data_IF_331799209624
#
_entry.id   IF_331799209624
#
_cell.length_a   1.000
_cell.length_b   1.000
_cell.length_c   1.000
_cell.angle_alpha   90.00
_cell.angle_beta   90.00
_cell.angle_gamma   90.00
#
_symmetry.space_group_name_H-M   'P 1'
#
loop_
_entity.id
_entity.type
_entity.pdbx_description
1 polymer ?
#
# COMPACT_ATOMS: atom_id res chain seq x y z
N UNK A 1 -0.89 -14.44 24.52
CA UNK A 1 -0.27 -14.54 23.46
C UNK A 1 0.99 -13.93 22.92
N UNK A 2 1.99 -14.83 22.33
CA UNK A 2 3.29 -14.28 22.08
C UNK A 2 3.14 -13.59 21.04
N UNK A 3 3.36 -12.42 20.64
CA UNK A 3 3.35 -11.55 19.35
C UNK A 3 4.75 -11.67 19.16
N UNK A 4 4.50 -12.84 17.82
CA UNK A 4 5.68 -13.02 17.18
C UNK A 4 6.10 -11.27 16.72
N UNK A 5 6.89 -11.03 16.85
CA UNK A 5 7.60 -10.15 16.66
C UNK A 5 7.94 -9.74 15.40
N UNK A 6 7.17 -8.43 14.49
CA UNK A 6 7.39 -8.11 13.15
C UNK A 6 8.64 -8.61 12.52
N UNK A 7 8.94 -9.21 11.48
CA UNK A 7 10.36 -9.23 11.25
C UNK A 7 10.50 -8.26 9.81
N UNK A 8 11.36 -7.66 9.55
CA UNK A 8 11.60 -6.84 8.44
C UNK A 8 12.79 -7.32 8.11
N UNK A 9 13.22 -7.58 6.82
CA UNK A 9 14.42 -8.01 5.82
C UNK A 9 15.08 -6.55 5.22
N UNK A 10 16.04 -6.55 5.36
CA UNK A 10 16.91 -5.51 5.01
C UNK A 10 17.66 -5.61 3.80
N UNK A 11 17.20 -5.18 2.45
CA UNK A 11 18.38 -5.65 1.29
C UNK A 11 18.89 -4.09 0.77
N UNK A 12 20.02 -4.00 0.18
CA UNK A 12 20.87 -2.80 0.98
C UNK A 12 22.19 -3.35 0.41
N UNK A 13 23.16 -2.83 -0.21
CA UNK A 13 24.51 -2.28 -0.61
C UNK A 13 25.67 -3.00 0.50
N UNK A 14 26.17 -4.35 0.72
CA UNK A 14 27.40 -4.35 1.33
C UNK A 14 28.23 -3.34 1.86
N UNK A 15 28.13 -2.06 1.11
CA UNK A 15 29.11 -0.63 1.32
C UNK A 15 29.86 -0.40 2.50
N UNK A 16 30.21 -0.20 3.00
CA UNK A 16 30.69 0.30 4.38
C UNK A 16 29.83 1.87 4.82
N UNK A 17 29.83 2.53 3.25
CA UNK A 17 29.10 3.82 3.55
C UNK A 17 27.84 3.44 3.83
N UNK A 18 27.15 2.52 3.55
CA UNK A 18 26.13 1.92 4.19
C UNK A 18 25.69 1.58 5.88
N UNK A 19 26.98 1.45 6.04
CA UNK A 19 26.49 0.82 7.94
C UNK A 19 25.88 1.72 8.40
N UNK A 20 25.78 3.25 8.48
CA UNK A 20 25.08 4.17 9.31
C UNK A 20 23.61 4.13 8.87
N UNK A 21 23.64 4.39 7.67
CA UNK A 21 21.94 4.22 6.86
C UNK A 21 21.43 2.86 7.20
N UNK A 22 21.77 1.98 7.44
CA UNK A 22 21.39 0.35 8.16
C UNK A 22 21.53 0.92 9.66
N UNK A 23 22.73 0.98 10.67
CA UNK A 23 22.29 1.04 12.09
C UNK A 23 21.58 1.83 13.01
N UNK A 24 22.44 3.02 12.22
CA UNK A 24 21.06 4.32 12.96
C UNK A 24 19.64 4.94 12.14
N UNK A 25 19.82 4.27 10.67
CA UNK A 25 18.45 4.51 10.05
C UNK A 25 17.85 3.66 10.25
N UNK A 26 17.88 2.53 9.82
CA UNK A 26 16.65 1.38 9.08
C UNK A 26 16.90 0.98 11.07
N UNK A 27 17.80 0.23 11.77
CA UNK A 27 17.56 -0.83 12.65
C UNK A 27 16.93 -0.02 13.62
N UNK A 28 17.44 0.94 13.98
CA UNK A 28 16.81 1.86 15.39
C UNK A 28 15.62 2.20 15.38
N UNK A 29 15.10 2.76 13.96
CA UNK A 29 13.56 3.07 13.50
C UNK A 29 12.63 2.58 13.83
N UNK A 30 13.31 0.68 13.59
CA UNK A 30 12.27 -0.42 13.11
C UNK A 30 12.21 -0.69 14.62
N UNK A 31 13.66 -0.59 15.96
CA UNK A 31 13.47 -1.03 17.23
C UNK A 31 12.75 -0.08 17.86
N UNK A 32 12.57 1.11 17.34
CA UNK A 32 11.69 1.64 18.31
C UNK A 32 10.14 1.29 17.66
N UNK A 33 9.35 0.69 16.75
CA UNK A 33 8.15 -0.28 16.57
C UNK A 33 8.44 -1.10 16.78
N UNK A 34 9.20 -2.03 17.45
CA UNK A 34 9.65 -3.54 17.85
C UNK A 34 9.50 -4.15 16.60
N UNK A 35 10.22 -3.74 15.47
CA UNK A 35 10.02 -4.40 14.69
C UNK A 35 11.74 -4.73 14.48
N UNK A 36 12.04 -6.01 14.64
CA UNK A 36 13.23 -7.16 14.36
C UNK A 36 13.67 -6.42 12.61
N UNK A 37 14.69 -5.65 12.76
CA UNK A 37 15.32 -5.13 11.26
C UNK A 37 16.57 -5.86 11.52
N UNK A 38 16.64 -7.14 10.20
CA UNK A 38 18.21 -7.70 10.01
C UNK A 38 18.64 -7.76 8.53
N UNK A 39 19.71 -7.48 7.73
CA UNK A 39 21.02 -7.86 6.98
C UNK A 39 21.46 -9.17 6.89
N UNK A 40 21.35 -9.67 5.75
CA UNK A 40 21.72 -10.88 5.67
C UNK A 40 23.12 -11.19 6.09
N UNK A 41 24.37 -10.26 6.40
CA UNK A 41 26.06 -10.63 6.59
C UNK A 41 26.03 -10.30 8.39
N UNK A 42 24.58 -10.03 9.07
CA UNK A 42 24.46 -10.12 10.31
C UNK A 42 24.34 -11.48 10.97
N UNK A 43 24.60 -12.59 10.19
CA UNK A 43 24.40 -13.58 10.28
C UNK A 43 25.40 -14.69 9.44
N UNK A 44 25.48 -15.66 10.69
CA UNK A 44 26.65 -16.36 10.20
C UNK A 44 26.34 -17.64 9.93
N UNK A 45 26.65 -18.59 8.56
CA UNK A 45 25.90 -19.45 7.84
C UNK A 45 26.71 -20.31 7.07
N UNK A 46 26.35 -21.56 6.69
CA UNK A 46 27.03 -22.83 6.31
C UNK A 46 26.41 -22.68 4.48
N UNK A 47 25.27 -22.72 4.23
CA UNK A 47 24.39 -22.18 3.32
C UNK A 47 24.37 -21.22 1.89
N UNK A 48 24.49 -21.46 0.95
CA UNK A 48 24.38 -20.52 -0.23
C UNK A 48 24.18 -19.53 -0.34
N UNK A 49 24.45 -18.09 -0.09
CA UNK A 49 24.08 -16.60 0.19
C UNK A 49 22.48 -16.24 -0.27
N UNK A 50 22.25 -16.88 -1.57
CA UNK A 50 20.91 -16.77 -2.37
C UNK A 50 20.29 -17.18 -2.43
N UNK A 51 20.22 -18.72 -1.83
CA UNK A 51 19.31 -19.23 -0.94
C UNK A 51 18.66 -19.25 0.13
N UNK A 52 20.04 -18.03 1.12
CA UNK A 52 19.32 -18.05 2.25
C UNK A 52 18.41 -16.28 1.86
N UNK A 53 18.47 -15.57 1.18
CA UNK A 53 18.02 -14.61 0.82
C UNK A 53 16.50 -14.96 0.49
N UNK A 54 16.53 -15.94 -0.27
CA UNK A 54 15.28 -15.96 -0.65
C UNK A 54 14.39 -16.56 0.81
N UNK A 55 14.86 -17.33 1.32
CA UNK A 55 14.13 -17.64 2.60
C UNK A 55 14.26 -16.84 3.96
N UNK A 56 14.81 -15.75 3.70
CA UNK A 56 14.70 -14.73 4.10
C UNK A 56 13.48 -14.00 3.73
N UNK A 57 13.72 -13.26 2.89
CA UNK A 57 12.44 -12.72 1.83
C UNK A 57 10.76 -13.49 2.18
N UNK A 58 10.58 -14.68 1.96
CA UNK A 58 10.14 -15.11 2.09
C UNK A 58 9.29 -15.68 4.05
N UNK A 59 10.34 -15.34 4.57
CA UNK A 59 10.10 -15.03 6.15
C UNK A 59 9.42 -14.11 6.88
N UNK A 60 9.70 -12.60 5.62
CA UNK A 60 10.06 -11.42 6.11
C UNK A 60 8.30 -11.08 6.03
N UNK A 61 7.83 -10.47 7.30
CA UNK A 61 6.57 -9.18 6.90
C UNK A 61 6.71 -8.03 6.18
N UNK A 62 8.06 -7.38 6.47
CA UNK A 62 8.25 -6.45 5.64
C UNK A 62 9.68 -6.15 5.05
N UNK A 63 9.81 -5.94 4.01
CA UNK A 63 10.66 -5.85 3.04
C UNK A 63 11.45 -4.12 3.12
N UNK A 64 12.52 -3.96 3.53
CA UNK A 64 13.24 -2.72 3.66
C UNK A 64 14.24 -2.70 2.53
N UNK A 65 14.32 -2.41 1.31
CA UNK A 65 15.60 -2.28 0.00
C UNK A 65 15.63 -0.93 -0.02
N UNK A 66 17.23 -0.77 0.53
CA UNK A 66 18.05 0.70 -0.44
C UNK A 66 18.13 0.39 -1.61
N UNK A 67 17.82 1.31 -2.80
CA UNK A 67 17.94 1.20 -4.28
C UNK A 67 19.00 2.22 -4.83
N UNK A 68 19.87 2.98 -3.76
CA UNK A 68 20.46 3.57 -4.07
C UNK A 68 21.82 3.07 -4.84
N UNK A 69 22.39 3.95 -5.68
CA UNK A 69 23.31 3.58 -6.67
C UNK A 69 23.17 2.62 -7.69
N UNK A 70 22.11 2.45 -7.46
CA UNK A 70 21.48 1.20 -8.39
C UNK A 70 22.12 -0.38 -8.56
N UNK A 71 21.87 -1.02 -6.93
CA UNK A 71 22.71 -1.86 -7.24
C UNK A 71 21.52 -3.27 -7.95
N UNK A 72 22.18 -4.15 -8.67
CA UNK A 72 20.91 -4.83 -10.03
C UNK A 72 20.80 -5.93 -8.33
N UNK A 73 21.97 -6.33 -7.57
CA UNK A 73 21.29 -7.52 -6.84
C UNK A 73 20.17 -7.21 -5.77
N UNK A 74 19.87 -5.59 -5.18
CA UNK A 74 18.74 -5.45 -4.83
C UNK A 74 17.67 -5.51 -5.58
N UNK A 75 17.91 -4.95 -6.88
CA UNK A 75 16.46 -4.85 -7.53
C UNK A 75 16.30 -6.15 -8.20
N UNK A 76 17.18 -7.30 -8.15
CA UNK A 76 16.41 -8.72 -8.27
C UNK A 76 15.70 -9.11 -6.73
N UNK A 77 16.16 -8.46 -6.25
CA UNK A 77 15.99 -9.10 -4.14
C UNK A 77 14.19 -8.83 -4.45
N UNK A 78 13.87 -7.02 -4.81
CA UNK A 78 13.25 -6.82 -4.55
C UNK A 78 12.02 -7.03 -5.73
N UNK A 79 12.29 -7.37 -6.89
CA UNK A 79 11.65 -8.48 -7.66
C UNK A 79 10.68 -9.32 -7.08
N UNK A 80 11.63 -10.49 -6.43
CA UNK A 80 10.63 -11.84 -6.55
C UNK A 80 10.40 -10.95 -4.49
N UNK A 81 10.47 -10.21 -4.16
CA UNK A 81 9.41 -10.14 -3.43
C UNK A 81 8.04 -9.58 -3.64
N UNK A 82 8.23 -8.56 -4.48
CA UNK A 82 6.91 -8.05 -5.07
C UNK A 82 6.08 -9.06 -5.64
N UNK A 83 6.68 -9.94 -6.29
CA UNK A 83 6.04 -11.61 -6.89
C UNK A 83 5.80 -12.29 -5.17
N UNK A 84 6.30 -12.27 -4.38
CA UNK A 84 5.83 -12.75 -3.18
C UNK A 84 4.50 -11.93 -2.29
N UNK A 85 4.17 -11.02 -3.08
CA UNK A 85 3.41 -10.03 -2.45
C UNK A 85 3.66 -9.21 -1.13
N UNK A 86 4.96 -9.22 -0.88
CA UNK A 86 5.38 -8.77 0.68
C UNK A 86 5.46 -7.27 0.00
N UNK A 87 5.22 -6.48 1.72
CA UNK A 87 5.05 -4.93 1.80
C UNK A 87 6.42 -4.29 1.49
N UNK A 88 6.86 -4.17 0.67
CA UNK A 88 8.09 -3.60 0.25
C UNK A 88 8.54 -1.82 -0.05
N UNK A 89 8.94 -1.82 1.02
CA UNK A 89 9.04 -0.21 1.59
C UNK A 89 10.96 0.23 0.99
N UNK A 90 10.62 0.96 0.03
CA UNK A 90 12.05 1.39 -1.59
C UNK A 90 12.02 2.68 -0.72
N UNK A 91 14.02 2.98 -0.28
CA UNK A 91 14.99 3.97 0.35
C UNK A 91 15.43 4.16 -1.06
N UNK A 92 16.05 5.01 -0.95
CA UNK A 92 17.18 5.82 -1.96
C UNK A 92 17.83 7.09 -1.96
N UNK A 93 18.34 7.33 -1.35
CA UNK A 93 19.32 8.84 -1.61
C UNK A 93 18.83 9.34 -2.45
N UNK A 94 18.70 9.54 -3.99
CA UNK A 94 18.56 9.84 -5.27
C UNK A 94 17.29 10.05 -5.61
N UNK A 95 16.15 10.28 -6.27
CA UNK A 95 15.57 10.24 -7.30
C UNK A 95 15.78 9.40 -8.19
N UNK A 96 17.18 9.43 -9.03
CA UNK A 96 17.17 9.05 -10.30
C UNK A 96 17.73 7.71 -9.89
N UNK A 97 17.93 7.12 -9.16
CA UNK A 97 18.10 5.95 -8.48
C UNK A 97 17.28 4.90 -9.28
N UNK A 98 15.50 5.01 -8.73
CA UNK A 98 14.85 4.48 -8.94
C UNK A 98 14.26 4.24 -10.69
N UNK A 99 14.40 3.24 -10.93
CA UNK A 99 13.70 2.75 -12.25
C UNK A 99 12.11 3.77 -12.92
N UNK A 100 12.22 4.09 -13.98
CA UNK A 100 10.85 4.28 -14.45
C UNK A 100 9.70 3.19 -13.50
N UNK A 101 9.57 2.25 -14.20
CA UNK A 101 8.86 1.14 -13.21
C UNK A 101 8.59 0.85 -11.95
N UNK A 102 9.45 1.98 -11.08
CA UNK A 102 9.19 1.94 -9.70
C UNK A 102 8.97 2.65 -9.35
N UNK A 103 9.36 4.02 -9.66
CA UNK A 103 8.65 5.94 -9.64
C UNK A 103 6.93 5.66 -8.91
N UNK A 104 6.35 4.83 -9.71
CA UNK A 104 5.11 4.59 -9.09
C UNK A 104 4.63 3.88 -7.45
N UNK A 105 5.89 3.36 -7.19
CA UNK A 105 5.72 2.72 -6.29
C UNK A 105 5.87 3.71 -4.56
N UNK A 106 5.57 3.72 -3.94
CA UNK A 106 5.87 4.43 -2.71
C UNK A 106 7.78 4.03 -2.17
N UNK A 107 8.55 5.16 -2.31
CA UNK A 107 9.60 5.32 -2.11
C UNK A 107 9.97 6.60 -0.98
N UNK A 108 10.92 6.27 -0.14
CA UNK A 108 11.67 7.17 0.33
C UNK A 108 12.72 7.95 0.43
N UNK A 109 12.69 9.30 -0.42
CA UNK A 109 14.27 10.22 -0.65
C UNK A 109 14.71 10.50 0.23
N UNK A 110 15.42 9.98 0.85
CA UNK A 110 16.09 10.68 2.23
C UNK A 110 17.28 11.11 2.02
N UNK A 111 18.09 11.49 0.52
CA UNK A 111 19.62 12.20 0.48
C UNK A 111 20.36 12.17 1.48
N UNK A 112 21.06 12.62 2.05
CA UNK A 112 22.64 12.75 2.90
C UNK A 112 22.05 12.21 4.17
N UNK A 113 20.70 12.87 5.15
CA UNK A 113 20.39 12.92 5.82
C UNK A 113 19.81 11.75 6.95
N UNK A 114 20.77 10.85 7.54
CA UNK A 114 19.84 9.89 8.50
C UNK A 114 18.76 10.37 9.29
N UNK A 115 18.41 11.82 9.81
CA UNK A 115 17.18 12.27 10.45
C UNK A 115 16.16 12.40 9.51
N UNK A 116 16.43 12.34 8.43
CA UNK A 116 15.57 12.16 7.51
C UNK A 116 14.72 11.28 7.21
N UNK A 117 15.54 10.22 6.83
CA UNK A 117 15.54 8.93 6.61
C UNK A 117 14.79 7.95 7.77
N UNK A 118 15.02 8.44 9.20
CA UNK A 118 14.49 7.58 10.31
C UNK A 118 12.99 8.60 10.16
N UNK A 119 12.58 9.89 10.39
CA UNK A 119 11.48 10.49 10.23
C UNK A 119 10.30 10.02 9.20
N UNK A 120 11.33 9.82 7.94
CA UNK A 120 9.71 8.91 6.85
C UNK A 120 9.79 7.71 7.30
N UNK A 121 10.96 7.06 7.64
CA UNK A 121 10.69 5.75 7.76
C UNK A 121 9.67 5.03 9.00
N UNK A 122 10.18 6.24 9.75
CA UNK A 122 8.89 6.09 10.85
C UNK A 122 7.62 5.99 10.76
N UNK A 123 7.07 6.50 9.79
CA UNK A 123 5.53 6.60 9.30
C UNK A 123 5.61 5.30 8.32
N UNK A 124 6.19 5.26 7.82
CA UNK A 124 6.18 3.88 6.65
C UNK A 124 6.10 2.49 7.64
N UNK A 125 6.91 2.09 8.57
CA UNK A 125 7.03 0.82 9.30
C UNK A 125 5.80 1.11 9.97
N UNK A 126 5.37 2.26 10.70
CA UNK A 126 4.38 2.19 11.35
C UNK A 126 3.02 2.19 10.77
N UNK A 127 2.81 2.63 9.44
CA UNK A 127 1.70 2.23 8.42
C UNK A 127 1.98 0.55 8.55
N UNK A 128 3.20 0.15 7.48
CA UNK A 128 3.08 -1.56 7.72
C UNK A 128 2.73 -2.52 8.67
N UNK A 129 3.21 -2.31 10.06
CA UNK A 129 3.35 -2.85 11.11
C UNK A 129 0.89 -2.86 11.22
N UNK A 130 0.43 -2.17 11.15
CA UNK A 130 -1.00 -1.50 10.85
C UNK A 130 -1.65 -2.57 10.33
N UNK A 131 -0.88 -3.01 8.52
CA UNK A 131 -1.53 -3.11 8.26
C UNK A 131 -1.50 -4.74 8.21
N UNK A 132 -0.07 -5.50 8.89
CA UNK A 132 0.03 -6.80 9.32
C UNK A 132 -0.45 -7.02 10.19
N UNK A 133 -0.52 -6.60 11.78
CA UNK A 133 -1.78 -6.38 12.84
C UNK A 133 -2.88 -6.34 12.02
N UNK A 134 -3.59 -5.57 11.34
CA UNK A 134 -5.11 -6.21 10.82
C UNK A 134 -5.03 -7.06 10.20
N UNK A 135 -3.96 -8.16 9.20
CA UNK A 135 -4.53 -9.03 8.60
C UNK A 135 -4.08 -10.22 9.58
N UNK A 136 -3.22 -10.08 10.54
CA UNK A 136 -3.18 -11.33 11.80
C UNK A 136 -4.11 -11.18 12.13
N UNK A 137 -4.86 -10.53 12.70
CA UNK A 137 -6.33 -10.13 13.64
C UNK A 137 -7.73 -10.87 12.85
N UNK A 138 -7.79 -9.70 11.90
CA UNK A 138 -9.18 -9.83 10.94
C UNK A 138 -9.12 -11.92 9.92
N UNK A 139 -7.46 -12.00 9.91
CA UNK A 139 -7.57 -13.07 8.66
C UNK A 139 -8.04 -12.83 7.44
N UNK A 140 -8.01 -11.78 7.32
CA UNK A 140 -8.62 -10.80 5.87
C UNK A 140 -7.36 -10.08 5.08
N UNK A 141 -6.64 -10.25 4.17
CA UNK A 141 -5.74 -9.51 3.20
C UNK A 141 -6.48 -9.18 2.11
N UNK A 142 -6.33 -7.01 1.93
CA UNK A 142 -6.96 -6.61 1.47
C UNK A 142 -6.26 -5.87 0.40
N UNK A 143 -6.17 -6.20 -1.14
CA UNK A 143 -5.51 -5.84 -2.37
C UNK A 143 -5.88 -5.22 -3.31
N UNK A 144 -5.86 -3.63 -3.38
CA UNK A 144 -6.19 -2.98 -4.23
C UNK A 144 -6.04 -3.59 -5.72
N UNK A 145 -6.80 -4.22 -7.07
CA UNK A 145 -6.12 -4.59 -8.14
C UNK A 145 -5.82 -3.23 -8.57
N UNK A 146 -5.68 -3.43 -10.06
CA UNK A 146 -5.60 -2.13 -11.08
C UNK A 146 -6.73 -1.78 -11.03
N UNK A 147 -6.71 -0.11 -11.09
CA UNK A 147 -8.14 0.79 -10.79
C UNK A 147 -7.92 0.95 -12.33
N UNK A 148 -8.88 1.58 -13.58
CA UNK A 148 -8.89 2.01 -14.46
C UNK A 148 -9.74 3.60 -14.41
N UNK A 149 -9.14 4.19 -15.19
CA UNK A 149 -10.07 5.85 -15.02
C UNK A 149 -10.38 6.49 -16.31
N UNK A 150 -11.69 6.30 -16.17
CA UNK A 150 -12.23 6.89 -17.51
C UNK A 150 -12.77 7.79 -17.46
N UNK A 151 -12.33 9.33 -18.40
CA UNK A 151 -12.71 10.58 -18.27
C UNK A 151 -13.92 11.30 -19.29
N UNK A 152 -15.03 11.39 -18.55
CA UNK A 152 -16.24 12.14 -19.09
C UNK A 152 -15.80 13.60 -19.02
N UNK A 153 -15.76 14.49 -19.89
CA UNK A 153 -15.61 15.94 -20.40
C UNK A 153 -16.47 16.56 -20.91
N UNK A 154 -17.06 17.76 -20.96
CA UNK A 154 -17.96 18.92 -21.19
C UNK A 154 -17.18 20.42 -21.82
N UNK A 155 -17.84 21.15 -21.85
CA UNK A 155 -17.39 22.41 -21.84
C UNK A 155 -17.33 23.07 -20.52
N UNK A 156 -17.65 22.95 -19.80
CA UNK A 156 -17.88 23.41 -18.80
C UNK A 156 -17.10 22.42 -17.22
N UNK A 157 -16.53 21.55 -17.50
CA UNK A 157 -16.15 20.43 -16.44
C UNK A 157 -15.53 18.97 -16.97
N UNK A 158 -14.81 18.64 -16.38
CA UNK A 158 -14.20 17.21 -16.01
C UNK A 158 -14.15 16.30 -15.25
N UNK A 159 -14.88 15.22 -14.77
CA UNK A 159 -15.03 14.20 -14.24
C UNK A 159 -14.41 13.02 -14.53
N UNK A 160 -14.65 12.32 -13.54
CA UNK A 160 -13.45 11.18 -13.28
C UNK A 160 -14.42 10.11 -12.87
N UNK A 161 -14.28 8.81 -13.84
CA UNK A 161 -15.14 7.51 -13.07
C UNK A 161 -13.85 6.65 -12.94
N UNK A 162 -13.89 6.28 -11.62
CA UNK A 162 -12.40 4.91 -11.48
C UNK A 162 -13.34 4.30 -10.66
N UNK A 163 -12.96 3.08 -11.37
CA UNK A 163 -14.00 1.74 -11.06
C UNK A 163 -12.90 1.06 -10.19
N UNK A 164 -13.17 0.71 -8.87
CA UNK A 164 -12.21 0.35 -7.89
C UNK A 164 -12.47 -1.46 -8.00
N UNK A 165 -11.44 -2.45 -7.89
CA UNK A 165 -11.70 -3.81 -7.81
C UNK A 165 -10.36 -4.30 -6.43
N UNK A 166 -11.14 -4.53 -5.34
CA UNK A 166 -10.60 -4.99 -3.91
C UNK A 166 -10.52 -6.28 -3.93
N UNK A 167 -9.80 -7.12 -4.11
CA UNK A 167 -9.85 -8.51 -3.55
C UNK A 167 -9.48 -8.76 -1.90
N UNK A 168 -10.52 -9.28 -1.00
CA UNK A 168 -10.50 -9.69 -0.32
C UNK A 168 -10.05 -11.38 0.44
N UNK A 169 -9.02 -11.64 0.97
CA UNK A 169 -8.67 -12.70 0.62
C UNK A 169 -8.27 -13.50 1.79
N UNK A 170 -8.40 -14.68 2.66
CA UNK A 170 -8.54 -15.42 3.36
C UNK A 170 -7.31 -16.69 3.62
N UNK A 171 -6.29 -16.27 3.45
CA UNK A 171 -5.15 -17.52 2.98
C UNK A 171 -3.99 -18.38 4.56
N UNK A 172 -5.16 -17.29 5.22
CA UNK A 172 -4.85 -18.55 6.90
C UNK A 172 -5.47 -19.77 7.26
N UNK A 173 -5.01 -20.51 8.02
CA UNK A 173 -5.69 -21.69 8.62
C UNK A 173 -6.98 -21.26 9.61
N UNK A 174 -7.47 -20.34 9.56
CA UNK A 174 -8.71 -19.39 10.45
C UNK A 174 -9.55 -19.50 9.70
N UNK A 175 -10.72 -19.04 9.74
CA UNK A 175 -11.90 -18.28 9.56
C UNK A 175 -11.97 -16.85 9.75
N UNK A 176 -12.10 -15.64 9.54
CA UNK A 176 -11.96 -14.49 9.91
C UNK A 176 -13.65 -14.33 10.86
N UNK A 177 -13.33 -12.95 11.43
CA UNK A 177 -14.71 -12.50 12.34
C UNK A 177 -15.72 -12.39 11.29
N UNK A 178 -16.85 -12.33 11.42
CA UNK A 178 -18.04 -12.18 10.63
C UNK A 178 -17.87 -10.09 10.86
N UNK A 179 -18.26 -10.05 9.44
CA UNK A 179 -18.22 -8.65 8.55
C UNK A 179 -19.47 -8.28 8.55
N UNK A 180 -19.52 -7.11 9.41
CA UNK A 180 -21.27 -6.82 9.35
C UNK A 180 -21.39 -5.05 8.26
N UNK A 181 -20.45 -5.00 8.41
CA UNK A 181 -20.23 -3.85 7.14
C UNK A 181 -18.60 -3.61 6.65
N UNK A 182 -18.55 -2.78 5.55
CA UNK A 182 -17.39 -2.04 4.81
C UNK A 182 -17.79 -1.02 4.99
N UNK A 183 -16.61 0.34 5.72
CA UNK A 183 -17.03 1.11 4.57
C UNK A 183 -15.48 1.75 4.05
N UNK A 184 -16.13 2.74 2.98
CA UNK A 184 -14.74 2.79 1.86
C UNK A 184 -14.29 4.77 2.14
N UNK A 185 -13.47 4.98 2.86
CA UNK A 185 -12.96 6.74 3.11
C UNK A 185 -12.61 6.90 2.04
N UNK A 186 -13.27 8.57 1.59
CA UNK A 186 -12.66 8.86 0.85
C UNK A 186 -12.76 10.29 0.88
N UNK A 187 -11.60 11.42 0.37
CA UNK A 187 -11.86 12.89 -0.09
C UNK A 187 -12.76 12.83 -0.18
N UNK A 188 -13.39 14.72 0.13
CA UNK A 188 -14.35 15.29 0.01
C UNK A 188 -14.11 15.43 -1.94
N UNK A 189 -15.88 15.11 -1.92
CA UNK A 189 -16.67 15.07 -3.70
C UNK A 189 -16.44 13.99 -4.15
N UNK A 190 -16.17 12.99 -3.98
CA UNK A 190 -16.50 11.60 -4.31
C UNK A 190 -18.11 11.06 -4.15
N UNK A 191 -18.88 10.31 -5.44
CA UNK A 191 -19.83 10.07 -5.34
C UNK A 191 -19.48 8.55 -5.64
N UNK A 192 -19.83 7.49 -4.98
CA UNK A 192 -19.71 5.84 -5.29
C UNK A 192 -21.03 5.29 -5.29
N UNK A 193 -20.80 4.33 -6.18
CA UNK A 193 -21.75 3.50 -6.75
C UNK A 193 -21.54 2.16 -7.07
N UNK A 194 -23.07 1.62 -6.47
CA UNK A 194 -21.89 -0.09 -6.36
C UNK A 194 -23.37 -0.96 -6.87
N UNK A 195 -22.86 -1.63 -7.98
CA UNK A 195 -24.13 -2.67 -8.78
C UNK A 195 -25.30 -1.36 -9.21
N UNK A 196 -24.97 -0.07 -9.63
CA UNK A 196 -25.92 0.56 -10.63
C UNK A 196 -26.93 1.74 -9.69
N UNK A 197 -26.33 1.38 -7.89
CA UNK A 197 -27.26 2.23 -6.89
C UNK A 197 -25.78 3.30 -5.93
N UNK A 198 -26.36 4.23 -6.02
CA UNK A 198 -25.27 5.27 -4.94
C UNK A 198 -25.18 4.83 -3.69
N UNK A 199 -23.65 4.69 -3.44
CA UNK A 199 -23.60 3.91 -1.63
C UNK A 199 -23.74 4.96 -0.71
N UNK A 200 -24.27 4.87 -0.11
CA UNK A 200 -25.05 5.88 1.19
C UNK A 200 -23.54 6.39 2.27
N UNK A 201 -23.91 7.31 2.32
CA UNK A 201 -22.04 8.40 2.82
C UNK A 201 -22.54 8.94 3.69
N UNK A 202 -21.75 9.57 4.74
CA UNK A 202 -21.69 10.37 5.54
C UNK A 202 -20.22 10.97 5.83
N UNK A 203 -20.31 12.07 6.69
CA UNK A 203 -18.90 12.60 7.16
C UNK A 203 -17.72 11.57 7.44
N UNK A 204 -16.95 11.82 7.18
CA UNK A 204 -15.77 10.81 7.94
C UNK A 204 -15.70 11.41 9.67
N UNK A 205 -15.33 10.28 10.48
CA UNK A 205 -14.75 9.67 12.07
C UNK A 205 -13.23 9.56 11.76
N UNK A 206 -12.62 9.51 10.64
CA UNK A 206 -10.94 9.90 10.39
C UNK A 206 -10.89 11.37 9.73
N UNK A 207 -9.58 11.62 10.50
CA UNK A 207 -9.17 12.88 9.95
C UNK A 207 -8.33 12.89 8.78
N UNK A 208 -8.23 13.69 7.72
CA UNK A 208 -8.31 13.97 6.56
C UNK A 208 -8.71 13.48 5.75
N UNK A 209 -10.15 12.25 5.65
CA UNK A 209 -10.99 12.09 5.02
C UNK A 209 -12.05 12.62 5.43
N UNK A 210 -13.01 12.86 3.74
CA UNK A 210 -14.33 14.22 3.85
C UNK A 210 -15.51 12.93 3.63
N UNK A 211 -15.07 11.94 3.30
CA UNK A 211 -16.25 11.07 3.37
C UNK A 211 -16.15 9.56 3.83
N UNK A 212 -17.38 8.67 4.23
CA UNK A 212 -17.19 7.33 4.38
C UNK A 212 -18.43 6.53 3.44
N UNK A 213 -18.56 5.43 2.75
CA UNK A 213 -19.29 5.33 1.91
C UNK A 213 -19.84 3.55 2.50
N UNK A 214 -20.95 3.50 2.76
CA UNK A 214 -21.09 2.55 3.01
C UNK A 214 -21.04 1.32 1.80
N UNK A 215 -20.08 0.29 2.07
CA UNK A 215 -20.17 -0.52 0.51
C UNK A 215 -21.34 -2.13 1.34
N UNK A 216 -21.64 -2.27 0.28
CA UNK A 216 -22.48 -3.83 0.50
C UNK A 216 -21.18 -5.43 0.49
N UNK A 217 -20.66 -5.96 1.73
CA UNK A 217 -20.15 -7.14 1.89
C UNK A 217 -20.18 -8.03 0.80
N UNK A 218 -19.45 -8.47 -0.05
CA UNK A 218 -20.03 -9.43 -1.39
C UNK A 218 -19.67 -10.81 -0.46
N UNK A 219 -19.24 -11.15 0.55
CA UNK A 219 -19.59 -11.87 1.55
C UNK A 219 -19.47 -11.79 3.39
N UNK A 220 -20.41 -12.29 3.98
CA UNK A 220 -20.22 -11.87 5.67
C UNK A 220 -19.22 -12.72 6.32
N UNK A 221 -18.15 -13.67 5.78
CA UNK A 221 -17.26 -14.33 6.72
C UNK A 221 -16.81 -14.83 5.66
N UNK A 222 -15.23 -14.87 5.70
CA UNK A 222 -14.45 -15.64 5.08
C UNK A 222 -13.66 -16.76 5.44
N UNK A 223 -14.11 -18.25 4.97
CA UNK A 223 -13.38 -19.04 5.54
C UNK A 223 -12.09 -19.37 5.01
N UNK A 224 -11.20 -20.50 5.55
CA UNK A 224 -10.02 -21.08 5.28
C UNK A 224 -9.49 -20.92 4.16
N UNK A 225 -9.11 -20.27 3.39
CA UNK A 225 -8.15 -20.43 1.99
C UNK A 225 -9.22 -19.84 1.04
N UNK A 226 -10.26 -19.12 1.20
CA UNK A 226 -11.64 -18.43 0.63
C UNK A 226 -11.04 -16.96 -0.03
N UNK A 227 -11.73 -16.43 -0.63
CA UNK A 227 -11.35 -15.26 -1.02
C UNK A 227 -12.99 -14.43 -2.06
N UNK A 228 -12.37 -13.09 -1.65
CA UNK A 228 -13.97 -12.53 -3.04
C UNK A 228 -13.89 -11.42 -2.84
N UNK A 229 -13.97 -10.74 -4.02
CA UNK A 229 -13.88 -9.54 -4.80
C UNK A 229 -14.58 -8.22 -4.94
N UNK A 230 -14.33 -6.98 -3.91
CA UNK A 230 -15.68 -6.53 -3.83
C UNK A 230 -15.20 -4.97 -5.11
N UNK A 231 -16.46 -4.67 -5.43
CA UNK A 231 -16.08 -3.99 -7.15
C UNK A 231 -17.48 -2.90 -6.99
N UNK A 232 -17.02 -1.70 -6.77
CA UNK A 232 -18.00 -0.27 -6.90
C UNK A 232 -16.89 0.84 -7.75
N UNK A 233 -17.85 1.58 -8.44
CA UNK A 233 -17.09 2.75 -9.20
C UNK A 233 -17.03 4.17 -8.32
N UNK A 234 -16.05 4.95 -8.51
CA UNK A 234 -16.35 6.50 -7.70
C UNK A 234 -16.44 7.11 -8.91
N UNK A 235 -17.12 8.52 -8.79
CA UNK A 235 -17.09 9.50 -9.76
C UNK A 235 -16.47 11.29 -8.71
N UNK A 236 -15.98 11.77 -9.36
CA UNK A 236 -15.44 12.98 -9.22
C UNK A 236 -15.23 14.19 -9.73
N UNK A 237 -15.70 15.68 -10.08
CA UNK A 237 -15.05 16.23 -10.55
C UNK A 237 -13.76 16.45 -10.44
N UNK A 238 -12.79 16.58 -11.72
CA UNK A 238 -11.33 16.85 -11.23
C UNK A 238 -10.95 18.35 -11.76
N UNK A 239 -11.80 19.08 -12.73
CA UNK A 239 -11.35 20.57 -13.00
C UNK A 239 -13.21 21.38 -13.62
N UNK A 240 -13.11 21.85 -13.76
CA UNK A 240 -13.86 23.05 -13.69
C UNK A 240 -13.47 23.77 -14.89
N UNK A 241 -13.70 24.49 -16.12
CA UNK A 241 -13.23 25.59 -16.68
C UNK A 241 -13.57 27.05 -16.38
N UNK A 242 -12.56 27.50 -16.61
CA UNK A 242 -12.33 29.07 -16.71
C UNK A 242 -12.49 29.61 -17.97
N UNK A 243 -12.70 30.69 -18.14
CA UNK A 243 -13.36 31.41 -19.49
C UNK A 243 -11.88 31.40 -20.13
N UNK A 244 -12.16 30.60 -21.59
CA UNK A 244 -11.42 30.13 -22.60
C UNK A 244 -10.31 29.11 -22.19
N UNK A 245 -10.39 28.49 -21.17
CA UNK A 245 -9.96 27.32 -21.04
C UNK A 245 -9.98 25.60 -21.69
N UNK A 246 -9.34 25.13 -22.43
CA UNK A 246 -10.01 23.83 -23.01
C UNK A 246 -9.26 22.58 -21.58
N UNK A 247 -10.29 21.82 -21.61
CA UNK A 247 -9.93 20.67 -20.51
C UNK A 247 -9.00 19.52 -21.07
N UNK A 248 -7.91 19.33 -20.02
CA UNK A 248 -7.25 18.42 -20.35
C UNK A 248 -7.75 17.20 -21.07
N UNK A 249 -6.64 16.32 -22.02
CA UNK A 249 -7.22 15.18 -22.44
C UNK A 249 -7.26 14.25 -21.39
N UNK A 250 -6.17 14.33 -20.19
CA UNK A 250 -6.25 12.92 -19.16
C UNK A 250 -6.21 13.98 -17.88
N UNK A 251 -6.29 13.34 -16.83
CA UNK A 251 -6.55 13.61 -14.87
C UNK A 251 -6.03 12.60 -14.43
N UNK A 252 -4.80 13.07 -13.56
CA UNK A 252 -4.00 11.88 -12.69
C UNK A 252 -4.98 12.25 -11.56
N UNK A 253 -5.38 11.32 -10.74
CA UNK A 253 -6.16 10.89 -9.31
C UNK A 253 -5.52 9.98 -8.62
N UNK A 254 -4.62 10.76 -7.96
CA UNK A 254 -3.78 10.43 -6.66
C UNK A 254 -4.02 10.20 -5.48
N UNK A 255 -3.67 9.34 -4.50
CA UNK A 255 -4.01 9.75 -3.00
C UNK A 255 -4.28 8.67 -2.58
N UNK A 256 -4.87 9.05 -0.97
CA UNK A 256 -5.02 7.81 0.39
C UNK A 256 -6.67 7.31 0.04
N UNK A 257 -6.88 6.18 0.76
CA UNK A 257 -8.14 6.05 0.66
C UNK A 257 -8.11 4.92 1.78
N UNK A 258 -9.12 4.27 2.95
CA UNK A 258 -9.12 3.81 3.48
C UNK A 258 -10.41 2.45 3.50
N UNK A 259 -10.39 1.36 3.24
CA UNK A 259 -10.96 0.19 3.31
C UNK A 259 -11.62 -0.25 4.82
N UNK A 260 -12.48 -0.14 5.61
CA UNK A 260 -12.70 -0.45 6.77
C UNK A 260 -13.88 -1.40 6.85
N UNK A 261 -13.30 -2.61 7.35
CA UNK A 261 -14.32 -3.87 7.67
C UNK A 261 -14.52 -3.74 9.34
N UNK A 262 -15.81 -3.46 9.17
CA UNK A 262 -16.54 -3.26 10.70
C UNK A 262 -16.88 -4.86 10.71
N UNK A 263 -16.61 -5.66 12.18
CA UNK A 263 -16.74 -7.06 12.50
C UNK A 263 -17.00 -6.92 13.94
N UNK A 264 -17.38 -8.13 13.66
CA UNK A 264 -17.85 -9.15 15.78
C UNK A 264 -16.76 -8.95 16.23
N UNK A 265 -15.67 -8.69 15.85
CA UNK A 265 -14.54 -8.72 16.87
C UNK A 265 -13.48 -7.17 17.09
N UNK A 266 -14.37 -6.23 15.89
CA UNK A 266 -13.39 -5.35 16.15
C UNK A 266 -13.37 -4.57 14.79
N UNK A 267 -13.06 -3.30 14.38
CA UNK A 267 -12.72 -2.33 13.35
C UNK A 267 -11.11 -2.70 12.83
N UNK A 268 -10.84 -3.46 11.22
CA UNK A 268 -9.46 -3.40 10.93
C UNK A 268 -9.67 -2.26 9.68
N UNK A 269 -9.03 -1.61 9.61
CA UNK A 269 -8.64 -0.32 8.79
C UNK A 269 -7.49 -0.14 7.60
N UNK A 270 -7.62 -0.90 6.31
CA UNK A 270 -6.62 -1.02 5.73
C UNK A 270 -6.65 0.12 4.39
N UNK A 271 -5.55 1.01 4.59
CA UNK A 271 -5.06 1.75 3.83
C UNK A 271 -4.62 1.46 2.15
N UNK A 272 -4.99 2.16 1.48
CA UNK A 272 -4.75 1.59 -0.03
C UNK A 272 -4.16 3.42 -0.76
N UNK A 273 -3.49 3.17 -1.57
CA UNK A 273 -2.93 3.91 -2.37
C UNK A 273 -3.16 4.06 -3.58
N UNK A 274 -4.35 5.34 -3.87
CA UNK A 274 -5.31 5.05 -5.60
C UNK A 274 -4.17 6.42 -6.16
N UNK A 275 -3.74 5.37 -7.53
CA UNK A 275 -2.59 6.42 -8.52
C UNK A 275 -3.69 6.08 -10.42
N UNK A 276 -4.63 6.75 -10.19
CA UNK A 276 -5.36 6.38 -11.54
C UNK A 276 -5.39 7.08 -12.38
N UNK A 277 -4.33 6.85 -14.13
CA UNK A 277 -4.70 7.90 -14.92
C UNK A 277 -6.22 8.19 -15.69
N UNK A 278 -6.84 9.37 -15.54
CA UNK A 278 -8.14 9.08 -16.32
C UNK A 278 -7.98 9.76 -17.49
N UNK A 279 -8.27 9.01 -18.40
CA UNK A 279 -8.81 9.09 -19.90
C UNK A 279 -9.82 9.53 -21.01
N UNK A 280 -9.71 9.72 -21.99
CA UNK A 280 -10.83 9.64 -22.97
C UNK A 280 -10.57 7.95 -23.28
N UNK A 281 -11.58 7.29 -23.06
CA UNK A 281 -10.88 5.53 -23.56
C UNK A 281 -10.88 5.80 -25.06
N UNK A 282 -9.57 5.14 -25.80
CA UNK A 282 -9.57 4.89 -27.37
C UNK A 282 -10.87 4.21 -27.84
N UNK A 283 -11.49 4.73 -28.77
CA UNK A 283 -12.78 3.68 -29.24
C UNK A 283 -12.28 2.49 -29.77
#
# INVERSE_FOLDING_TARGET
MSTENIFAFVLMPFDKSFDDIYKMGIKETAAQLDIIAERVDEQIFQEGILERIYRQIDAADIIIADMSGQNPNVFYEVGYAHAKEKICLLLTSETNDIPFDLKHHRHIVYGDSISNLRAMLTDELSWAKKQIENVKASHVKVNLKNTYGELEKTKSYAKGKVEFKIDLLNDSAKTSAEIEAIYFYSTKGWELEQDGKECPSTESDIPDFGKRHFIMPPLRKFHKNSWAQLKFSGTKYLAFAHKGEEMKSEYRVSGRTILRLVTSEGNFDYELSLDVVCDEFPF
#
